data_IF_022828035461
#
_entry.id   IF_022828035461
#
_cell.length_a   1.000
_cell.length_b   1.000
_cell.length_c   1.000
_cell.angle_alpha   90.00
_cell.angle_beta   90.00
_cell.angle_gamma   90.00
#
_symmetry.space_group_name_H-M   'P 1'
#
loop_
_entity.id
_entity.type
_entity.pdbx_description
1 polymer ?
#
# COMPACT_ATOMS: atom_id res chain seq x y z
N UNK A 1 -11.10 44.62 -52.33
CA UNK A 1 -10.74 42.91 -51.73
C UNK A 1 -9.08 43.76 -51.21
N UNK A 2 -8.57 43.67 -50.27
CA UNK A 2 -8.72 42.64 -49.21
C UNK A 2 -7.74 43.33 -48.03
N UNK A 3 -7.06 44.12 -47.15
CA UNK A 3 -6.07 43.97 -46.23
C UNK A 3 -6.72 43.26 -45.27
N UNK A 4 -8.05 44.04 -44.70
CA UNK A 4 -8.33 43.01 -43.22
C UNK A 4 -8.59 41.76 -42.96
N UNK A 5 -8.73 40.87 -44.13
CA UNK A 5 -8.39 39.23 -44.06
C UNK A 5 -7.44 38.91 -44.33
N UNK A 6 -6.44 39.38 -44.66
CA UNK A 6 -4.99 39.43 -45.11
C UNK A 6 -4.29 39.24 -43.38
N UNK A 7 -4.67 40.28 -42.47
CA UNK A 7 -3.87 40.43 -41.27
C UNK A 7 -4.81 39.04 -40.34
N UNK A 8 -5.99 38.86 -40.38
CA UNK A 8 -7.00 38.17 -39.62
C UNK A 8 -6.47 36.57 -39.92
N UNK A 9 -5.94 35.97 -41.21
CA UNK A 9 -5.40 34.61 -41.49
C UNK A 9 -3.92 34.82 -41.47
N UNK A 10 -3.20 35.81 -41.30
CA UNK A 10 -2.03 35.73 -40.65
C UNK A 10 -1.77 35.51 -39.47
N UNK A 11 -2.58 36.51 -38.77
CA UNK A 11 -3.04 35.55 -36.93
C UNK A 11 -3.46 34.23 -36.55
N UNK A 12 -4.61 33.87 -37.78
CA UNK A 12 -4.83 32.80 -37.16
C UNK A 12 -3.83 31.32 -37.44
N UNK A 13 -2.91 31.81 -38.38
CA UNK A 13 -2.02 30.85 -38.89
C UNK A 13 -0.88 30.60 -37.32
N UNK A 14 -0.26 32.16 -36.83
CA UNK A 14 0.36 32.06 -36.06
C UNK A 14 -0.42 31.84 -34.56
N UNK A 15 -1.66 31.75 -34.63
CA UNK A 15 -2.31 31.02 -33.35
C UNK A 15 -2.20 29.43 -33.21
N UNK A 16 -2.11 28.93 -34.91
CA UNK A 16 -2.40 27.54 -35.17
C UNK A 16 -0.55 26.62 -34.89
N UNK A 17 -0.16 27.95 -34.67
CA UNK A 17 1.93 27.60 -34.48
C UNK A 17 1.75 27.33 -33.21
N UNK A 18 0.95 27.81 -32.30
CA UNK A 18 1.03 27.36 -30.97
C UNK A 18 0.64 26.61 -29.75
N UNK A 19 0.20 25.03 -30.81
CA UNK A 19 -0.27 24.41 -30.46
C UNK A 19 0.80 23.16 -30.65
N UNK A 20 2.15 23.33 -30.17
CA UNK A 20 3.01 22.39 -30.35
C UNK A 20 2.70 21.44 -28.88
N UNK A 21 2.59 19.75 -29.63
CA UNK A 21 2.47 18.53 -28.88
C UNK A 21 3.55 18.80 -27.42
N UNK A 22 3.54 19.23 -26.42
CA UNK A 22 4.41 19.38 -25.31
C UNK A 22 5.07 17.50 -25.38
N UNK A 23 6.14 17.86 -25.92
CA UNK A 23 6.86 16.63 -25.19
C UNK A 23 7.13 16.43 -23.93
N UNK A 24 6.22 15.62 -23.04
CA UNK A 24 6.75 14.98 -21.85
C UNK A 24 7.57 13.95 -21.63
N UNK A 25 8.53 13.98 -20.64
CA UNK A 25 9.11 13.31 -20.42
C UNK A 25 8.85 12.47 -19.28
N UNK A 26 9.03 10.79 -19.90
CA UNK A 26 8.53 9.73 -18.75
C UNK A 26 8.73 9.63 -17.30
N UNK A 27 9.87 11.01 -16.68
CA UNK A 27 10.56 11.15 -15.15
C UNK A 27 9.33 12.29 -15.06
N UNK A 28 8.38 13.14 -15.54
CA UNK A 28 7.96 14.17 -15.35
C UNK A 28 6.34 13.98 -15.26
N UNK A 29 5.98 12.73 -15.46
CA UNK A 29 4.46 11.90 -15.30
C UNK A 29 3.92 12.36 -14.00
N UNK A 30 2.55 12.67 -14.16
CA UNK A 30 1.95 12.62 -12.80
C UNK A 30 2.11 11.25 -12.15
N UNK A 31 2.04 11.19 -10.85
CA UNK A 31 1.98 9.40 -9.74
C UNK A 31 0.34 8.58 -10.56
N UNK A 32 -0.28 8.87 -11.52
CA UNK A 32 -1.39 8.34 -11.51
C UNK A 32 -1.40 7.72 -13.07
N UNK A 33 -0.04 8.37 -13.85
CA UNK A 33 0.36 7.93 -15.09
C UNK A 33 1.27 6.62 -15.29
N UNK A 34 1.97 6.63 -14.32
CA UNK A 34 3.24 4.91 -13.92
C UNK A 34 2.69 4.38 -13.09
N UNK A 35 2.99 2.78 -13.13
CA UNK A 35 3.24 2.00 -11.88
C UNK A 35 4.85 1.94 -12.28
N UNK A 36 4.97 1.84 -10.77
CA UNK A 36 6.57 1.58 -10.46
C UNK A 36 6.85 0.05 -9.67
N UNK A 37 7.79 -0.51 -10.28
CA UNK A 37 7.78 -2.17 -9.34
C UNK A 37 9.24 -1.43 -8.62
N UNK A 38 9.34 -1.76 -7.48
CA UNK A 38 10.53 -2.31 -6.58
C UNK A 38 11.49 -3.26 -6.90
N UNK A 39 12.87 -3.23 -7.11
CA UNK A 39 13.60 -4.42 -7.70
C UNK A 39 13.93 -5.41 -6.19
N UNK A 40 14.59 -6.58 -6.10
CA UNK A 40 14.62 -7.54 -5.55
C UNK A 40 15.16 -7.11 -4.09
N UNK A 41 14.16 -7.39 -3.26
CA UNK A 41 15.01 -7.19 -1.81
C UNK A 41 16.01 -7.91 -1.36
N UNK A 42 16.82 -7.69 -0.81
CA UNK A 42 18.10 -8.57 0.03
C UNK A 42 17.30 -9.21 0.89
N UNK A 43 17.05 -10.59 1.17
CA UNK A 43 17.13 -11.71 1.75
C UNK A 43 17.54 -11.59 3.18
N UNK A 44 18.27 -11.13 3.44
CA UNK A 44 18.92 -10.44 4.89
C UNK A 44 18.34 -9.46 5.55
N UNK A 45 18.87 -8.37 4.48
CA UNK A 45 18.50 -6.90 5.26
C UNK A 45 17.10 -6.45 5.12
N UNK A 46 16.07 -7.25 4.41
CA UNK A 46 14.84 -6.67 3.87
C UNK A 46 15.17 -5.10 2.85
N UNK A 47 16.38 -5.03 2.65
CA UNK A 47 16.18 -3.68 2.04
C UNK A 47 16.35 -3.51 0.65
N UNK A 48 15.98 -2.86 -0.13
CA UNK A 48 16.06 -2.63 -1.30
C UNK A 48 17.77 -2.57 -2.01
N UNK A 49 18.38 -3.88 -3.04
CA UNK A 49 19.64 -3.66 -3.18
C UNK A 49 20.47 -2.51 -4.00
N UNK A 50 19.43 -1.70 -4.13
CA UNK A 50 19.61 -0.49 -5.32
C UNK A 50 19.55 0.99 -4.17
N UNK A 51 19.81 0.55 -2.78
CA UNK A 51 19.56 1.81 -1.56
C UNK A 51 20.86 2.50 -1.97
N UNK A 52 20.36 3.73 -2.00
CA UNK A 52 22.00 5.06 -2.31
C UNK A 52 22.71 5.12 -0.85
N UNK A 53 23.38 5.88 0.04
CA UNK A 53 24.00 6.42 0.74
C UNK A 53 22.68 8.11 1.06
N UNK A 54 22.33 8.69 -0.10
CA UNK A 54 21.47 9.68 -0.11
C UNK A 54 19.82 9.05 0.11
N UNK A 55 19.90 7.80 0.41
CA UNK A 55 18.63 7.45 1.26
C UNK A 55 17.50 7.27 -0.33
N UNK A 56 18.03 7.27 -1.23
CA UNK A 56 17.41 7.47 -2.38
C UNK A 56 17.39 5.69 -2.98
N UNK A 57 16.23 5.34 -3.37
CA UNK A 57 16.05 4.00 -4.10
C UNK A 57 15.67 4.35 -5.60
N UNK A 58 16.45 2.94 -6.52
CA UNK A 58 16.09 3.89 -7.97
C UNK A 58 14.80 2.02 -8.27
N UNK A 59 14.46 2.59 -9.19
CA UNK A 59 13.11 1.71 -9.00
C UNK A 59 12.63 1.79 -10.70
N UNK A 60 12.24 0.59 -11.40
CA UNK A 60 11.76 0.57 -12.35
C UNK A 60 9.85 0.96 -12.36
N UNK A 61 9.61 1.67 -13.65
CA UNK A 61 8.40 1.83 -13.80
C UNK A 61 7.66 1.79 -15.28
N UNK A 62 6.67 1.40 -15.27
CA UNK A 62 6.17 1.30 -16.50
C UNK A 62 5.40 2.22 -16.21
N UNK A 63 4.89 2.87 -18.37
CA UNK A 63 3.98 4.16 -18.21
C UNK A 63 2.85 3.41 -18.21
N UNK A 64 1.51 4.21 -18.40
CA UNK A 64 -0.03 3.55 -18.51
C UNK A 64 -0.69 3.57 -19.86
N UNK A 65 -0.64 2.35 -20.68
CA UNK A 65 -1.40 2.06 -21.79
C UNK A 65 -1.71 2.99 -23.16
N UNK A 66 -2.11 4.14 -22.19
CA UNK A 66 -2.70 5.67 -23.56
C UNK A 66 -1.96 6.89 -23.05
N UNK A 67 -0.50 6.78 -22.48
CA UNK A 67 0.80 7.67 -21.99
C UNK A 67 1.79 7.31 -22.71
N UNK A 68 1.91 8.37 -23.33
CA UNK A 68 3.31 8.57 -24.76
C UNK A 68 4.31 9.07 -24.05
N UNK A 69 5.53 8.82 -23.48
CA UNK A 69 6.17 9.71 -22.96
C UNK A 69 7.78 9.60 -23.45
N UNK A 70 8.72 10.44 -23.38
CA UNK A 70 9.70 10.55 -24.26
C UNK A 70 11.07 9.72 -23.33
N UNK A 71 11.93 8.71 -23.23
CA UNK A 71 12.47 8.02 -22.16
C UNK A 71 12.25 6.39 -21.56
N UNK A 72 11.48 6.24 -22.68
CA UNK A 72 11.00 4.56 -22.23
C UNK A 72 11.66 3.81 -23.17
N UNK A 73 11.91 2.93 -22.31
CA UNK A 73 12.71 1.65 -23.46
C UNK A 73 11.91 0.73 -24.45
N UNK A 74 12.35 -0.05 -25.22
CA UNK A 74 11.99 -1.34 -25.94
C UNK A 74 10.36 -1.74 -25.32
N UNK A 75 10.80 -1.88 -23.90
CA UNK A 75 9.30 -2.94 -23.59
C UNK A 75 8.75 -2.23 -22.30
N UNK A 76 8.50 -0.49 -22.61
CA UNK A 76 8.06 0.44 -22.18
C UNK A 76 8.13 0.78 -20.47
N UNK A 77 9.26 0.51 -20.03
CA UNK A 77 10.08 1.01 -18.82
C UNK A 77 10.69 1.47 -19.25
N UNK A 78 11.07 2.77 -18.10
CA UNK A 78 11.86 3.58 -17.54
C UNK A 78 12.12 4.10 -16.16
N UNK A 79 13.63 3.89 -15.59
CA UNK A 79 14.24 3.94 -14.31
C UNK A 79 13.89 5.94 -13.80
N UNK A 80 13.05 5.57 -12.65
CA UNK A 80 12.92 7.16 -11.77
C UNK A 80 13.91 6.38 -10.15
N UNK A 81 14.16 7.06 -9.87
CA UNK A 81 15.07 7.67 -8.37
C UNK A 81 13.53 8.12 -7.41
N UNK A 82 13.47 7.20 -6.31
CA UNK A 82 12.49 7.89 -5.07
C UNK A 82 13.38 8.73 -4.10
N UNK A 83 13.25 10.30 -4.19
CA UNK A 83 13.84 10.01 -3.19
C UNK A 83 13.39 9.55 -1.83
N UNK A 84 14.24 9.40 -0.52
CA UNK A 84 13.80 8.46 0.83
C UNK A 84 12.90 7.56 0.56
N UNK A 85 13.72 6.32 -0.06
CA UNK A 85 12.56 5.39 -0.04
C UNK A 85 13.37 4.25 0.36
N UNK A 86 14.37 4.30 0.83
CA UNK A 86 15.41 3.94 1.72
C UNK A 86 15.55 4.30 2.79
N UNK A 87 16.34 3.60 3.85
CA UNK A 87 17.61 4.22 4.92
C UNK A 87 18.65 3.35 4.78
N UNK A 88 20.01 4.17 4.14
CA UNK A 88 20.98 3.92 4.19
C UNK A 88 21.54 3.53 5.48
N UNK A 89 21.94 1.89 5.48
CA UNK A 89 23.20 1.75 6.92
C UNK A 89 21.98 1.51 7.92
N UNK A 90 20.81 1.15 7.78
CA UNK A 90 19.29 1.33 9.15
C UNK A 90 20.01 -0.67 9.21
N UNK A 91 20.60 -0.46 10.81
CA UNK A 91 21.09 -1.73 11.35
C UNK A 91 19.87 -2.06 12.70
N UNK A 92 19.42 -0.97 13.03
CA UNK A 92 18.26 -0.90 14.47
C UNK A 92 17.49 -1.42 14.03
N UNK A 93 16.57 -2.61 14.33
CA UNK A 93 15.15 -2.28 14.16
C UNK A 93 14.38 -1.81 15.28
N UNK A 94 13.50 -1.12 14.77
CA UNK A 94 12.07 -0.51 15.03
C UNK A 94 11.51 -1.11 16.37
N UNK A 95 10.85 -2.00 15.62
CA UNK A 95 10.12 -3.26 16.71
C UNK A 95 10.89 -3.69 18.19
N UNK A 96 11.99 -3.78 17.45
CA UNK A 96 13.14 -4.31 18.85
C UNK A 96 13.61 -3.51 19.54
N UNK A 97 13.19 -2.12 19.17
CA UNK A 97 14.20 -1.11 20.10
C UNK A 97 12.29 -0.45 21.02
N UNK A 98 11.12 -0.71 20.31
CA UNK A 98 9.91 -0.50 21.05
C UNK A 98 9.67 -1.58 22.01
N UNK A 99 10.06 -3.15 21.96
CA UNK A 99 9.86 -4.04 22.59
C UNK A 99 10.51 -3.93 23.99
N UNK A 100 12.08 -3.54 23.89
CA UNK A 100 12.82 -3.44 24.68
C UNK A 100 12.72 -2.13 25.25
N UNK A 101 12.39 -0.97 24.60
CA UNK A 101 11.27 0.04 25.82
C UNK A 101 10.28 -0.23 26.35
N UNK A 102 9.54 -1.10 26.40
CA UNK A 102 8.30 -1.70 27.03
C UNK A 102 8.64 -2.43 27.72
N UNK A 103 9.44 -3.78 28.16
CA UNK A 103 10.30 -4.76 28.70
C UNK A 103 11.02 -4.22 29.88
N UNK A 104 11.99 -3.50 29.40
CA UNK A 104 13.45 -3.48 29.74
C UNK A 104 14.01 -1.99 30.08
N UNK A 105 12.97 -1.31 30.13
CA UNK A 105 13.25 0.89 29.68
C UNK A 105 13.42 1.00 31.03
N UNK A 106 13.20 0.28 31.95
CA UNK A 106 13.28 0.21 33.44
C UNK A 106 15.16 0.72 33.48
N UNK A 107 15.34 -0.60 33.33
CA UNK A 107 16.95 -0.89 33.02
C UNK A 107 17.67 -0.18 31.88
N UNK A 108 16.90 1.09 31.74
CA UNK A 108 17.66 1.37 30.34
C UNK A 108 18.27 1.30 29.48
N UNK A 109 18.27 -0.21 29.02
CA UNK A 109 18.23 -1.30 28.02
C UNK A 109 18.27 -0.56 26.58
N UNK A 110 17.04 -0.24 26.28
CA UNK A 110 16.57 0.85 25.18
C UNK A 110 18.08 1.90 24.60
N UNK A 111 17.94 2.69 25.72
CA UNK A 111 19.04 3.83 25.52
C UNK A 111 20.19 3.38 25.10
N UNK A 112 20.88 2.52 25.42
CA UNK A 112 21.93 1.80 25.82
C UNK A 112 22.04 1.20 23.57
N UNK A 113 20.79 0.55 23.90
CA UNK A 113 20.41 -0.29 22.21
C UNK A 113 20.56 0.61 21.41
N UNK A 114 20.12 1.96 21.57
CA UNK A 114 20.52 3.06 20.34
C UNK A 114 21.90 3.48 20.26
N UNK A 115 22.77 3.13 21.12
CA UNK A 115 24.02 3.52 21.29
C UNK A 115 24.41 4.82 22.34
N UNK A 116 23.16 5.23 22.86
CA UNK A 116 23.61 6.15 24.07
C UNK A 116 23.81 5.65 25.25
N UNK A 117 24.83 5.10 25.28
CA UNK A 117 25.85 4.22 26.30
C UNK A 117 25.00 5.08 28.10
N UNK A 118 26.22 6.59 27.83
CA UNK A 118 26.37 7.12 29.12
C UNK A 118 24.52 7.59 29.68
N UNK A 119 23.42 7.58 28.73
CA UNK A 119 22.09 7.76 29.52
C UNK A 119 21.44 6.84 29.89
N UNK A 120 21.68 5.66 28.94
CA UNK A 120 21.37 4.05 29.64
C UNK A 120 22.22 3.67 30.88
N UNK A 121 23.20 4.01 31.03
CA UNK A 121 23.74 3.75 32.84
C UNK A 121 23.68 4.70 33.72
N UNK A 122 23.35 6.11 33.32
CA UNK A 122 22.36 6.76 34.73
C UNK A 122 21.10 6.14 34.33
N UNK A 123 20.66 6.17 34.17
CA UNK A 123 19.34 4.90 34.47
C UNK A 123 18.91 4.19 34.96
N UNK A 124 20.24 3.13 34.59
CA UNK A 124 20.41 2.00 35.42
C UNK A 124 21.15 2.76 36.73
N UNK A 125 22.24 3.24 37.18
CA UNK A 125 22.38 3.68 38.83
C UNK A 125 21.61 4.37 39.28
N UNK A 126 20.44 4.64 38.57
CA UNK A 126 19.33 6.08 39.25
C UNK A 126 18.09 5.08 39.71
N UNK A 127 18.50 3.65 39.74
CA UNK A 127 17.54 2.41 39.64
C UNK A 127 16.02 3.12 39.17
N UNK A 128 16.11 3.59 37.67
CA UNK A 128 15.18 3.84 36.99
C UNK A 128 14.27 5.18 37.59
N UNK A 129 14.76 5.45 38.15
CA UNK A 129 14.22 6.86 38.82
C UNK A 129 13.05 7.40 38.66
N UNK A 130 11.76 6.77 39.20
CA UNK A 130 10.08 7.82 39.13
C UNK A 130 10.20 6.85 37.49
N UNK A 131 8.47 5.90 37.59
CA UNK A 131 8.09 5.77 36.31
C UNK A 131 7.76 7.01 35.19
N UNK A 132 7.86 7.89 35.21
CA UNK A 132 8.23 9.07 34.58
C UNK A 132 9.19 9.10 33.32
N UNK A 133 10.12 8.58 33.54
CA UNK A 133 11.53 8.67 32.76
C UNK A 133 11.22 7.63 31.47
N UNK A 134 10.76 6.23 32.20
CA UNK A 134 10.28 5.20 31.39
C UNK A 134 9.08 5.59 30.25
N UNK A 135 8.48 6.38 31.02
CA UNK A 135 7.27 6.68 29.91
C UNK A 135 7.71 7.77 29.23
N UNK A 136 8.49 8.68 29.22
CA UNK A 136 9.43 9.52 28.35
C UNK A 136 9.80 8.71 27.35
N UNK A 137 10.54 7.93 27.48
CA UNK A 137 11.32 6.94 26.79
C UNK A 137 10.36 6.13 25.74
N UNK A 138 9.08 5.88 26.65
CA UNK A 138 8.33 4.44 25.33
C UNK A 138 7.80 6.09 24.14
N UNK A 139 7.67 7.45 24.67
CA UNK A 139 6.74 8.10 23.75
C UNK A 139 7.51 8.81 23.45
N UNK A 140 8.64 9.27 23.37
CA UNK A 140 9.80 9.34 22.34
C UNK A 140 10.49 8.49 20.90
N UNK A 141 10.43 7.15 21.57
CA UNK A 141 10.99 6.01 20.56
C UNK A 141 9.40 5.20 19.38
N UNK A 142 8.38 5.47 20.29
CA UNK A 142 7.13 4.69 19.57
C UNK A 142 6.96 5.96 18.24
N UNK A 143 6.88 7.76 19.14
CA UNK A 143 6.79 8.66 18.32
C UNK A 143 8.10 8.98 17.11
N UNK A 144 8.69 8.06 16.61
CA UNK A 144 10.26 8.24 16.06
C UNK A 144 10.85 10.09 16.00
N UNK A 145 10.56 10.44 17.36
CA UNK A 145 11.27 11.92 17.65
C UNK A 145 12.59 11.63 17.92
N UNK A 146 13.27 10.67 18.55
CA UNK A 146 14.80 10.14 18.91
C UNK A 146 14.89 8.87 17.54
N UNK A 147 16.10 9.18 17.03
CA UNK A 147 16.54 7.83 16.47
C UNK A 147 17.66 7.23 17.31
N UNK A 148 18.40 6.15 16.04
CA UNK A 148 19.88 5.80 16.74
C UNK A 148 20.97 7.11 16.48
N UNK A 149 21.76 6.47 17.59
CA UNK A 149 23.11 7.89 17.71
C UNK A 149 24.09 7.83 16.65
N UNK A 150 23.83 7.11 15.86
CA UNK A 150 24.69 6.83 14.60
C UNK A 150 23.97 8.38 13.33
N UNK A 151 22.98 8.65 13.65
CA UNK A 151 22.06 9.53 12.58
C UNK A 151 21.40 8.69 11.39
N UNK A 152 21.61 7.16 11.30
CA UNK A 152 20.54 6.53 10.61
C UNK A 152 19.35 6.54 11.23
N UNK A 153 18.42 5.93 10.32
CA UNK A 153 17.15 6.21 10.30
C UNK A 153 16.76 4.10 10.92
N UNK A 154 15.58 4.12 11.76
CA UNK A 154 15.08 3.12 11.99
C UNK A 154 14.97 2.01 10.92
N UNK A 155 15.28 0.21 11.24
CA UNK A 155 14.90 -0.48 10.00
C UNK A 155 13.98 -0.90 10.49
N UNK A 156 12.61 -0.06 9.58
CA UNK A 156 11.24 -1.35 9.09
C UNK A 156 11.37 -2.77 9.14
N UNK A 157 11.64 -3.61 9.77
CA UNK A 157 11.54 -5.49 9.60
C UNK A 157 10.27 -5.42 9.48
N UNK A 158 9.52 -5.47 8.44
CA UNK A 158 7.82 -6.15 8.68
C UNK A 158 7.77 -7.20 9.20
N UNK A 159 7.20 -7.06 10.36
CA UNK A 159 7.13 -8.01 11.42
C UNK A 159 6.84 -9.28 11.07
N UNK A 160 8.03 -10.44 11.48
CA UNK A 160 8.00 -11.55 10.68
C UNK A 160 7.43 -12.68 11.33
N UNK A 161 5.89 -11.82 12.03
CA UNK A 161 4.78 -13.12 12.33
C UNK A 161 3.83 -12.86 11.60
N UNK A 162 4.17 -11.60 10.29
CA UNK A 162 3.09 -11.46 9.33
C UNK A 162 2.72 -12.43 7.60
N UNK A 163 4.36 -12.97 7.62
CA UNK A 163 4.33 -13.93 6.69
C UNK A 163 3.08 -15.35 6.81
N UNK A 164 2.78 -15.59 8.04
CA UNK A 164 1.87 -16.75 8.40
C UNK A 164 0.92 -16.40 8.36
N UNK A 165 0.37 -15.00 9.00
CA UNK A 165 -0.69 -14.43 9.67
C UNK A 165 -1.37 -13.29 8.37
N UNK A 166 -0.45 -13.10 7.54
CA UNK A 166 -1.14 -11.58 6.53
C UNK A 166 -2.01 -12.92 5.42
N UNK A 167 -1.83 -14.24 4.69
CA UNK A 167 -1.86 -14.89 3.98
C UNK A 167 -3.33 -15.52 4.20
N UNK A 168 -3.61 -15.63 5.52
CA UNK A 168 -4.87 -15.49 6.16
C UNK A 168 -5.31 -14.50 6.10
N UNK A 169 -5.33 -13.32 6.87
CA UNK A 169 -5.75 -12.03 6.49
C UNK A 169 -6.80 -11.49 5.33
N UNK A 170 -5.50 -12.01 4.34
CA UNK A 170 -5.14 -11.28 2.63
C UNK A 170 -6.32 -12.07 2.37
N UNK A 171 -6.33 -13.50 2.41
CA UNK A 171 -7.47 -14.54 1.82
C UNK A 171 -9.23 -14.18 1.98
N UNK A 172 -9.22 -13.64 3.61
CA UNK A 172 -10.28 -13.41 4.33
C UNK A 172 -10.81 -12.11 3.82
N UNK A 173 -9.92 -10.87 3.95
CA UNK A 173 -10.41 -9.36 3.03
C UNK A 173 -10.81 -9.73 1.29
N UNK A 174 -10.02 -10.68 0.81
CA UNK A 174 -9.90 -11.17 -0.72
C UNK A 174 -11.56 -11.75 -1.07
N UNK A 175 -11.41 -12.99 0.07
CA UNK A 175 -13.13 -13.48 0.05
C UNK A 175 -14.44 -12.71 -0.08
N UNK A 176 -13.98 -11.67 1.18
CA UNK A 176 -14.84 -10.38 1.23
C UNK A 176 -14.99 -9.59 0.36
N UNK A 177 -13.87 -8.81 -0.14
CA UNK A 177 -14.24 -8.54 -1.28
C UNK A 177 -14.96 -8.92 -2.48
N UNK A 178 -15.04 -10.17 -3.14
CA UNK A 178 -15.15 -10.51 -4.07
C UNK A 178 -16.70 -10.76 -3.85
N UNK A 179 -17.20 -11.00 -2.51
CA UNK A 179 -18.07 -11.02 -2.22
C UNK A 179 -18.92 -9.73 -2.27
N UNK A 180 -18.93 -8.58 -2.24
CA UNK A 180 -18.91 -7.60 -2.05
C UNK A 180 -19.41 -6.98 -3.56
N UNK A 181 -18.64 -7.49 -4.20
CA UNK A 181 -18.14 -6.91 -5.53
C UNK A 181 -18.89 -7.49 -6.83
N UNK A 182 -20.23 -8.71 -6.08
CA UNK A 182 -20.56 -9.87 -6.87
C UNK A 182 -21.70 -9.44 -6.12
N UNK A 183 -22.20 -8.99 -5.41
CA UNK A 183 -23.30 -8.61 -4.21
C UNK A 183 -23.94 -7.58 -4.82
N UNK A 184 -22.84 -6.31 -5.06
CA UNK A 184 -23.50 -4.51 -6.18
C UNK A 184 -23.71 -4.81 -7.00
N UNK A 185 -22.85 -5.87 -8.26
CA UNK A 185 -23.41 -6.30 -9.56
C UNK A 185 -24.54 -6.67 -9.83
N UNK A 186 -24.74 -8.01 -8.36
CA UNK A 186 -26.10 -8.29 -8.96
C UNK A 186 -27.58 -7.71 -8.59
N UNK A 187 -27.16 -6.61 -7.46
CA UNK A 187 -28.11 -6.02 -6.86
C UNK A 187 -28.25 -4.57 -7.48
N UNK A 188 -27.07 -3.93 -8.39
CA UNK A 188 -27.67 -3.26 -9.02
C UNK A 188 -28.19 -3.83 -10.55
N UNK A 189 -27.65 -4.71 -11.14
CA UNK A 189 -28.55 -5.53 -12.54
C UNK A 189 -30.33 -5.43 -11.85
N UNK A 190 -30.25 -6.12 -10.95
CA UNK A 190 -31.66 -6.44 -10.07
C UNK A 190 -32.96 -5.19 -10.25
N UNK A 191 -32.29 -4.05 -9.16
CA UNK A 191 -33.11 -3.01 -8.91
C UNK A 191 -33.10 -1.40 -9.59
N UNK A 192 -31.79 -1.61 -10.50
CA UNK A 192 -31.85 -0.63 -10.97
C UNK A 192 -31.48 -0.45 -12.44
N UNK A 193 -32.59 0.37 -12.91
CA UNK A 193 -33.28 0.59 -14.54
C UNK A 193 -32.06 0.95 -15.32
N UNK A 194 -32.22 0.75 -16.35
CA UNK A 194 -31.00 0.83 -17.53
C UNK A 194 -31.45 2.51 -17.79
N UNK A 195 -32.40 2.69 -18.23
CA UNK A 195 -33.21 4.33 -18.15
C UNK A 195 -33.26 4.90 -17.46
N UNK A 196 -32.57 5.88 -17.02
CA UNK A 196 -32.53 6.69 -15.82
C UNK A 196 -33.09 7.84 -16.42
N UNK A 197 -34.27 8.21 -15.27
CA UNK A 197 -34.87 9.47 -15.38
C UNK A 197 -34.28 11.09 -14.26
N UNK A 198 -33.50 10.11 -13.38
CA UNK A 198 -32.87 11.46 -12.59
C UNK A 198 -32.00 10.44 -12.11
N UNK A 199 -31.10 11.50 -11.44
CA UNK A 199 -29.62 11.12 -10.82
C UNK A 199 -29.48 10.58 -9.16
N UNK A 200 -30.80 10.77 -8.75
CA UNK A 200 -31.38 10.03 -7.26
C UNK A 200 -32.05 9.20 -7.46
N UNK A 201 -31.80 8.07 -6.32
CA UNK A 201 -31.99 6.63 -6.48
C UNK A 201 -33.94 6.67 -5.87
N UNK A 202 -34.78 6.35 -6.86
CA UNK A 202 -36.07 6.09 -5.95
C UNK A 202 -36.64 5.47 -4.96
N UNK A 203 -37.68 6.09 -4.43
CA UNK A 203 -37.77 5.14 -2.85
C UNK A 203 -38.08 3.99 -3.30
N UNK A 204 -38.50 3.45 -4.42
CA UNK A 204 -38.90 2.00 -4.96
C UNK A 204 -37.44 1.12 -5.09
N UNK A 205 -36.26 1.89 -5.84
CA UNK A 205 -35.17 1.57 -6.30
C UNK A 205 -34.18 1.32 -4.89
N UNK A 206 -34.18 2.23 -3.91
CA UNK A 206 -33.58 2.27 -2.21
C UNK A 206 -34.07 0.99 -1.40
N UNK A 207 -35.73 0.86 -1.08
CA UNK A 207 -36.03 -0.37 -0.52
C UNK A 207 -35.85 -1.70 -1.45
N UNK A 208 -35.66 -1.75 -3.17
CA UNK A 208 -34.99 -2.86 -3.88
C UNK A 208 -33.82 -3.53 -2.98
N UNK A 209 -32.73 -2.43 -3.24
CA UNK A 209 -31.40 -2.64 -2.82
C UNK A 209 -31.50 -3.03 -1.31
N UNK A 210 -31.81 -2.62 -0.78
CA UNK A 210 -32.08 -3.37 0.98
C UNK A 210 -32.54 -4.76 0.75
N UNK A 211 -33.61 -5.10 0.12
CA UNK A 211 -34.06 -6.25 0.07
C UNK A 211 -33.28 -6.88 -0.44
N UNK A 212 -32.65 -7.03 -1.59
CA UNK A 212 -31.42 -7.04 -2.04
C UNK A 212 -30.40 -7.47 -1.63
N UNK A 213 -29.58 -7.04 -0.96
CA UNK A 213 -28.23 -7.60 -0.19
C UNK A 213 -28.85 -8.20 0.78
N UNK A 214 -29.94 -8.11 1.59
CA UNK A 214 -30.61 -8.80 2.59
C UNK A 214 -30.45 -10.71 1.90
N UNK A 215 -31.54 -10.36 0.96
CA UNK A 215 -31.42 -12.09 0.48
C UNK A 215 -30.26 -12.27 -0.18
N UNK A 216 -29.15 -11.48 -0.35
CA UNK A 216 -27.87 -11.81 -0.97
C UNK A 216 -27.23 -12.37 -0.17
N UNK A 217 -26.86 -11.88 1.30
CA UNK A 217 -26.30 -12.64 2.34
C UNK A 217 -26.63 -13.47 2.91
N UNK A 218 -28.68 -14.30 2.29
CA UNK A 218 -29.44 -15.16 2.99
C UNK A 218 -28.51 -16.25 2.29
N UNK A 219 -28.79 -16.18 0.81
CA UNK A 219 -28.50 -17.01 -0.25
C UNK A 219 -27.05 -17.36 0.15
N UNK A 220 -26.02 -16.68 0.29
CA UNK A 220 -24.62 -16.88 0.61
C UNK A 220 -24.15 -17.87 1.36
N UNK A 221 -24.96 -17.49 2.95
CA UNK A 221 -24.55 -18.36 4.27
C UNK A 221 -25.49 -19.82 4.04
N UNK A 222 -26.67 -20.00 3.11
CA UNK A 222 -27.31 -21.33 2.86
C UNK A 222 -26.11 -22.12 1.88
N UNK A 223 -25.33 -21.09 0.97
CA UNK A 223 -24.65 -22.05 -0.27
C UNK A 223 -23.31 -22.63 0.31
N UNK A 224 -22.75 -21.23 1.71
CA UNK A 224 -21.74 -21.75 2.09
C UNK A 224 -21.85 -23.22 3.00
N UNK A 225 -23.31 -23.20 3.53
CA UNK A 225 -23.68 -24.67 4.13
C UNK A 225 -23.67 -26.03 3.43
N UNK A 226 -23.98 -25.51 2.56
CA UNK A 226 -23.99 -26.77 1.26
C UNK A 226 -22.74 -27.06 0.62
N UNK A 227 -22.08 -26.29 0.30
CA UNK A 227 -20.55 -26.41 -0.11
C UNK A 227 -19.57 -26.82 1.45
N UNK A 228 -19.76 -26.64 2.42
CA UNK A 228 -19.34 -27.17 3.71
C UNK A 228 -19.91 -29.06 3.59
N UNK A 229 -20.94 -28.94 3.63
CA UNK A 229 -21.78 -30.13 3.69
C UNK A 229 -20.74 -31.44 2.46
N UNK A 230 -20.67 -31.20 0.93
CA UNK A 230 -20.60 -31.37 -0.22
C UNK A 230 -19.02 -31.74 -0.24
N UNK A 231 -18.54 -30.78 0.43
CA UNK A 231 -16.70 -30.94 0.86
C UNK A 231 -16.48 -32.37 1.67
N UNK A 232 -17.21 -32.28 2.47
CA UNK A 232 -17.37 -33.74 4.01
C UNK A 232 -17.84 -34.98 3.52
N UNK A 233 -18.40 -34.83 2.18
CA UNK A 233 -19.29 -36.08 1.28
C UNK A 233 -18.10 -36.45 0.38
N UNK A 234 -17.57 -35.76 -0.36
CA UNK A 234 -16.32 -36.25 -1.04
C UNK A 234 -14.64 -36.09 -0.69
N UNK A 235 -14.65 -36.16 0.21
CA UNK A 235 -13.45 -36.37 1.58
C UNK A 235 -13.93 -37.75 1.99
N UNK A 236 -15.09 -37.83 2.52
CA UNK A 236 -15.26 -39.55 2.51
C UNK A 236 -15.25 -40.44 1.31
N UNK A 237 -16.03 -39.59 -0.18
CA UNK A 237 -15.75 -41.08 -0.89
C UNK A 237 -14.37 -40.77 -1.47
N UNK A 238 -13.72 -40.20 -1.53
CA UNK A 238 -12.41 -39.95 -1.70
C UNK A 238 -11.46 -41.12 -0.69
N UNK A 239 -11.69 -40.95 0.58
CA UNK A 239 -11.02 -42.15 1.83
C UNK A 239 -11.70 -43.34 1.47
N UNK A 240 -12.84 -43.73 0.93
CA UNK A 240 -13.51 -44.80 0.56
C UNK A 240 -12.65 -45.55 -1.17
N UNK A 241 -12.77 -44.69 -1.90
CA UNK A 241 -11.83 -44.98 -2.79
C UNK A 241 -10.02 -45.80 -3.18
N UNK A 242 -9.36 -44.59 -2.04
CA UNK A 242 -7.99 -44.81 -1.55
C UNK A 242 -8.16 -46.29 -0.73
N UNK A 243 -9.30 -46.97 -0.23
CA UNK A 243 -8.97 -47.71 0.48
C UNK A 243 -9.14 -49.35 -0.23
N UNK A 244 -9.75 -49.16 -1.69
CA UNK A 244 -9.15 -50.27 -2.53
C UNK A 244 -8.95 -50.51 -3.39
#
# INVERSE_FOLDING_TARGET
>A
MRPVTFQLLVSLSLIVLSASDATVYCIDLDTTQYLCKNYAVDPITQQSVTCSANNSIQVMCESAEHVKCIGKDQFGVFNKTIPDGCHYGAHINYTTAVLLSIFLGFFGIDRIYLGYYALGLIKMFSLGGLFVFWLVDIILISLQLLGPADGTDYAMAKMATDAQMQQVAELEVEMMSDMYRRMTNACQAKCIATAFKESELTKGEAVCLDRCVAKYLDVHEKLGKRLTNMSQGDEAALQKIAQQ
#
